data_IF_031767217055
#
_entry.id   IF_031767217055
#
_cell.length_a   1.000
_cell.length_b   1.000
_cell.length_c   1.000
_cell.angle_alpha   90.00
_cell.angle_beta   90.00
_cell.angle_gamma   90.00
#
_symmetry.space_group_name_H-M   'P 1'
#
loop_
_entity.id
_entity.type
_entity.pdbx_description
1 polymer ?
#
# COMPACT_ATOMS: atom_id res chain seq x y z
N UNK A 1 -9.34 -34.45 -10.13
CA UNK A 1 -7.26 -34.07 -10.94
C UNK A 1 -7.21 -32.75 -11.18
N UNK A 2 -6.06 -32.63 -9.59
CA UNK A 2 -5.51 -31.54 -9.77
C UNK A 2 -4.25 -31.07 -11.30
N UNK A 3 -4.70 -30.48 -11.63
CA UNK A 3 -3.82 -30.55 -13.03
C UNK A 3 -2.17 -29.60 -13.01
N UNK A 4 -1.43 -29.95 -12.76
CA UNK A 4 0.18 -29.75 -12.32
C UNK A 4 -0.02 -28.22 -13.52
N UNK A 5 -0.32 -28.15 -14.43
CA UNK A 5 -0.36 -27.11 -15.26
C UNK A 5 -0.47 -25.68 -14.57
N UNK A 6 -1.74 -26.20 -14.24
CA UNK A 6 -2.48 -24.82 -13.37
C UNK A 6 -2.10 -24.53 -11.87
N UNK A 7 -1.32 -25.22 -11.48
CA UNK A 7 -0.71 -25.17 -10.21
C UNK A 7 0.54 -24.11 -11.11
N UNK A 8 1.02 -24.25 -11.87
CA UNK A 8 2.03 -23.93 -12.68
C UNK A 8 2.13 -22.37 -13.20
N UNK A 9 0.89 -21.97 -13.80
CA UNK A 9 0.66 -21.42 -14.24
C UNK A 9 0.31 -20.09 -12.83
N UNK A 10 -0.86 -20.51 -11.76
CA UNK A 10 -0.56 -20.13 -10.54
C UNK A 10 0.41 -19.68 -9.84
N UNK A 11 1.56 -20.34 -9.60
CA UNK A 11 2.70 -20.04 -9.51
C UNK A 11 3.60 -18.67 -9.52
N UNK A 12 3.72 -18.91 -11.45
CA UNK A 12 3.88 -17.94 -11.99
C UNK A 12 3.43 -16.31 -12.18
N UNK A 13 2.15 -16.55 -12.33
CA UNK A 13 1.14 -15.28 -11.84
C UNK A 13 1.58 -14.31 -10.61
N UNK A 14 2.08 -15.53 -9.12
CA UNK A 14 1.75 -14.75 -8.28
C UNK A 14 3.95 -14.43 -7.59
N UNK A 15 4.39 -14.73 -8.43
CA UNK A 15 5.61 -14.43 -8.94
C UNK A 15 6.23 -12.98 -9.68
N UNK A 16 5.10 -12.82 -10.40
CA UNK A 16 4.80 -11.40 -11.40
C UNK A 16 4.79 -10.76 -10.44
N UNK A 17 3.40 -11.08 -9.46
CA UNK A 17 2.73 -9.91 -8.83
C UNK A 17 3.70 -9.40 -7.65
N UNK A 18 4.60 -10.32 -7.42
CA UNK A 18 5.60 -10.21 -6.17
C UNK A 18 6.56 -9.11 -6.86
N UNK A 19 6.99 -8.87 -8.28
CA UNK A 19 7.97 -8.26 -9.09
C UNK A 19 6.94 -6.74 -8.92
N UNK A 20 5.80 -7.00 -8.72
CA UNK A 20 5.38 -5.24 -8.10
C UNK A 20 5.88 -4.30 -7.51
N UNK A 21 7.15 -3.04 -7.14
CA UNK A 21 7.57 -2.92 -5.61
C UNK A 21 6.43 -2.36 -5.07
N UNK A 22 6.56 -2.51 -3.64
CA UNK A 22 5.89 -1.71 -2.63
C UNK A 22 5.69 -0.37 -3.22
N UNK A 23 6.89 0.51 -3.46
CA UNK A 23 6.83 1.88 -3.94
C UNK A 23 6.15 1.82 -5.39
N UNK A 24 6.07 1.01 -6.19
CA UNK A 24 5.03 1.31 -7.46
C UNK A 24 3.76 1.37 -7.12
N UNK A 25 3.61 0.63 -6.03
CA UNK A 25 1.90 0.52 -6.01
C UNK A 25 1.71 1.62 -4.28
N UNK A 26 2.21 1.76 -3.82
CA UNK A 26 2.13 3.29 -2.64
C UNK A 26 1.94 4.63 -3.82
N UNK A 27 2.88 4.58 -5.08
CA UNK A 27 2.64 6.08 -5.68
C UNK A 27 1.62 6.10 -6.80
N UNK A 28 1.03 4.98 -7.28
CA UNK A 28 0.07 4.52 -7.85
C UNK A 28 -1.15 5.00 -7.50
N UNK A 29 -1.34 4.66 -5.96
CA UNK A 29 -2.39 4.27 -4.92
C UNK A 29 -2.92 5.93 -4.49
N UNK A 30 -1.75 6.62 -4.65
CA UNK A 30 -1.25 7.88 -3.44
C UNK A 30 -2.90 9.02 -3.82
N UNK A 31 -3.50 9.27 -4.95
CA UNK A 31 -5.00 10.03 -5.25
C UNK A 31 -6.11 9.52 -4.65
N UNK A 32 -6.19 8.02 -4.62
CA UNK A 32 -7.35 7.34 -4.10
C UNK A 32 -6.98 7.59 -2.55
N UNK A 33 -6.33 6.94 -1.52
CA UNK A 33 -5.94 7.62 -0.56
C UNK A 33 -6.42 8.80 -0.05
N UNK A 34 -5.81 9.52 -0.60
CA UNK A 34 -6.27 10.98 -0.01
C UNK A 34 -8.10 11.34 -0.15
N UNK A 35 -8.58 10.78 -1.55
CA UNK A 35 -10.15 10.72 -1.40
C UNK A 35 -10.84 9.75 -0.44
N UNK A 36 -10.05 8.53 -0.28
CA UNK A 36 -10.59 8.04 0.79
C UNK A 36 -10.83 8.50 2.48
N UNK A 37 -10.15 9.58 2.44
CA UNK A 37 -10.01 10.26 4.04
C UNK A 37 -11.14 10.68 4.09
N UNK A 38 -12.25 11.34 2.86
CA UNK A 38 -13.39 11.50 3.13
C UNK A 38 -14.52 10.78 3.82
N UNK A 39 -14.14 9.07 4.39
CA UNK A 39 -15.04 8.64 5.11
C UNK A 39 -14.93 8.97 6.52
N UNK A 40 -14.12 9.68 7.02
CA UNK A 40 -13.51 10.44 8.60
C UNK A 40 -14.73 11.07 9.04
N UNK A 41 -15.56 11.22 9.89
CA UNK A 41 -16.34 11.69 10.75
C UNK A 41 -16.01 13.04 10.96
N UNK A 42 -15.12 12.96 11.55
CA UNK A 42 -14.22 14.87 12.34
C UNK A 42 -13.19 15.30 11.05
N UNK A 43 -13.43 16.36 11.53
CA UNK A 43 -12.87 17.49 10.46
C UNK A 43 -11.15 16.57 10.98
N UNK A 44 -10.58 17.13 12.22
CA UNK A 44 -9.56 16.91 12.70
C UNK A 44 -8.64 15.50 12.10
N UNK A 45 -9.79 14.09 11.77
CA UNK A 45 -9.11 13.25 11.57
C UNK A 45 -9.48 12.72 10.11
N UNK A 46 -10.03 13.65 9.46
CA UNK A 46 -9.76 13.94 8.00
C UNK A 46 -8.43 14.83 7.55
N UNK A 47 -8.37 15.82 8.41
CA UNK A 47 -7.00 16.02 8.10
C UNK A 47 -5.74 15.47 8.43
N UNK A 48 -5.79 15.25 9.56
CA UNK A 48 -5.03 14.38 9.73
C UNK A 48 -4.21 13.00 8.97
N UNK A 49 -5.47 12.02 8.17
CA UNK A 49 -5.43 11.37 7.25
C UNK A 49 -4.74 12.17 6.20
N UNK A 50 -5.27 13.20 5.50
CA UNK A 50 -5.18 13.13 3.92
C UNK A 50 -3.20 14.23 4.31
N UNK A 51 -2.86 14.50 5.28
CA UNK A 51 -1.56 14.56 5.50
C UNK A 51 -0.75 13.21 5.58
N UNK A 52 -1.21 12.44 6.09
CA UNK A 52 -0.74 11.34 6.22
C UNK A 52 -0.46 10.68 4.47
N UNK A 53 -1.82 10.76 3.74
CA UNK A 53 -1.82 10.46 2.34
C UNK A 53 -0.97 11.34 1.31
N UNK A 54 -0.68 12.50 1.82
CA UNK A 54 0.59 13.10 0.78
C UNK A 54 1.73 12.86 1.11
N UNK A 55 2.31 11.76 2.28
CA UNK A 55 3.73 11.87 1.74
C UNK A 55 4.39 10.87 0.96
N UNK A 56 5.47 11.19 0.61
CA UNK A 56 5.82 10.43 -0.52
C UNK A 56 6.57 9.30 0.30
N UNK A 57 6.63 8.17 -0.79
CA UNK A 57 6.99 6.87 -0.21
C UNK A 57 8.39 6.70 0.47
N UNK A 58 9.28 7.58 0.41
CA UNK A 58 10.46 7.40 1.30
C UNK A 58 10.19 7.94 2.70
N UNK A 59 9.16 9.41 2.79
CA UNK A 59 8.65 9.86 4.15
C UNK A 59 7.95 8.65 4.80
N UNK A 60 6.96 7.87 4.23
CA UNK A 60 5.81 7.01 4.83
C UNK A 60 7.47 5.72 5.28
N UNK A 61 8.12 5.11 4.34
CA UNK A 61 9.25 4.46 4.50
C UNK A 61 10.05 4.40 6.06
N UNK A 62 10.18 5.99 6.40
CA UNK A 62 10.96 5.99 7.47
C UNK A 62 9.80 5.73 8.31
N UNK A 63 8.58 6.79 8.46
CA UNK A 63 7.79 6.94 9.49
C UNK A 63 7.45 5.26 9.98
N UNK A 64 7.25 3.97 8.87
CA UNK A 64 6.71 3.15 9.15
C UNK A 64 8.03 2.09 9.79
N UNK A 65 8.99 2.56 9.03
CA UNK A 65 10.41 1.68 10.23
C UNK A 65 10.81 2.59 11.79
N UNK A 66 10.63 3.98 11.81
CA UNK A 66 10.50 4.18 13.33
C UNK A 66 9.54 3.24 14.12
N UNK A 67 8.05 3.49 13.69
CA UNK A 67 7.04 3.14 14.24
C UNK A 67 7.36 1.43 14.72
N UNK A 68 7.51 1.09 13.66
CA UNK A 68 8.46 -0.81 13.72
C UNK A 68 9.43 -1.25 14.86
N UNK A 69 10.50 0.19 14.93
CA UNK A 69 11.54 -0.22 15.53
C UNK A 69 11.50 0.64 17.26
N UNK A 70 10.32 1.22 17.54
CA UNK A 70 9.73 1.52 18.85
C UNK A 70 8.76 0.57 19.83
N UNK A 71 8.79 -0.41 18.64
CA UNK A 71 7.47 -2.07 19.18
C UNK A 71 8.74 -2.77 20.23
#
# INVERSE_FOLDING_TARGET
MRSPALAAAIGATLALLAACSNRGVYEGTQAWRAQDCDVQSSRTERDDCREQARLTYPEYEKERDEALAER
#
